data_IF_154359062430
#
_entry.id   IF_154359062430
#
_cell.length_a   1.000
_cell.length_b   1.000
_cell.length_c   1.000
_cell.angle_alpha   90.00
_cell.angle_beta   90.00
_cell.angle_gamma   90.00
#
_symmetry.space_group_name_H-M   'P 1'
#
loop_
_entity.id
_entity.type
_entity.pdbx_description
1 polymer ?
#
# COMPACT_ATOMS: atom_id res chain seq x y z
N UNK A 1 10.61 19.65 -5.84
CA UNK A 1 9.46 20.64 -7.02
C UNK A 1 9.39 20.05 -8.16
N UNK A 2 8.64 20.29 -8.83
CA UNK A 2 8.23 20.27 -10.57
C UNK A 2 9.18 21.43 -10.76
N UNK A 3 10.24 20.86 -11.69
CA UNK A 3 10.85 22.08 -12.58
C UNK A 3 10.82 21.10 -13.82
N UNK A 4 10.45 22.90 -15.20
CA UNK A 4 10.89 22.13 -16.51
C UNK A 4 12.47 21.94 -17.08
N UNK A 5 12.89 21.10 -17.77
CA UNK A 5 14.77 21.15 -17.80
C UNK A 5 15.02 20.33 -16.75
N UNK A 6 14.24 19.93 -15.45
CA UNK A 6 15.06 18.79 -14.71
C UNK A 6 15.17 17.51 -15.14
N UNK A 7 16.21 16.12 -14.74
CA UNK A 7 16.03 15.21 -14.92
C UNK A 7 15.71 14.19 -13.84
N UNK A 8 14.08 13.95 -13.96
CA UNK A 8 13.62 13.11 -12.43
C UNK A 8 14.15 11.77 -12.55
N UNK A 9 14.51 10.74 -11.44
CA UNK A 9 14.26 9.22 -11.38
C UNK A 9 13.26 8.55 -11.83
N UNK A 10 13.64 7.87 -12.73
CA UNK A 10 12.38 6.71 -12.74
C UNK A 10 12.22 5.56 -11.48
N UNK A 11 10.80 5.28 -11.24
CA UNK A 11 11.02 4.37 -10.45
C UNK A 11 11.32 3.01 -10.47
N UNK A 12 12.04 2.59 -9.97
CA UNK A 12 12.57 0.67 -9.97
C UNK A 12 12.19 0.19 -8.21
N UNK A 13 11.92 -0.33 -8.18
CA UNK A 13 12.11 -1.46 -6.60
C UNK A 13 12.88 -1.93 -6.49
N UNK A 14 14.27 -2.09 -7.43
CA UNK A 14 15.64 -2.85 -7.04
C UNK A 14 16.90 -1.35 -7.39
N UNK A 15 16.98 -0.58 -6.93
CA UNK A 15 17.17 0.59 -6.58
C UNK A 15 18.97 0.26 -5.88
N UNK A 16 19.77 0.14 -5.85
CA UNK A 16 20.80 -0.23 -5.27
C UNK A 16 22.11 0.41 -6.01
N UNK A 17 23.39 -0.20 -5.61
CA UNK A 17 24.88 0.01 -5.17
C UNK A 17 25.23 -0.45 -6.83
N UNK A 18 24.31 -1.73 -7.49
CA UNK A 18 24.16 -2.82 -8.65
C UNK A 18 23.27 -2.04 -9.50
N UNK A 19 22.65 -1.15 -9.46
CA UNK A 19 21.27 -0.91 -10.12
C UNK A 19 20.99 0.72 -9.58
N UNK A 20 21.59 1.55 -10.06
CA UNK A 20 22.27 2.89 -9.67
C UNK A 20 20.43 3.54 -10.23
N UNK A 21 19.84 4.44 -10.06
CA UNK A 21 19.14 5.43 -10.29
C UNK A 21 19.20 6.32 -11.29
N UNK A 22 18.75 7.26 -12.23
CA UNK A 22 19.74 8.03 -13.42
C UNK A 22 20.53 8.98 -12.76
N UNK A 23 20.16 9.54 -11.33
CA UNK A 23 20.50 10.72 -10.24
C UNK A 23 22.40 10.12 -10.01
N UNK A 24 21.71 8.56 -10.20
CA UNK A 24 22.99 7.73 -9.43
C UNK A 24 23.30 7.22 -8.19
N UNK A 25 21.53 7.75 -7.54
CA UNK A 25 21.30 6.95 -5.95
C UNK A 25 21.21 5.48 -5.87
N UNK A 26 21.95 5.43 -4.85
CA UNK A 26 21.87 3.71 -4.51
C UNK A 26 20.30 3.18 -3.43
N UNK A 27 19.55 4.09 -3.11
CA UNK A 27 18.54 3.50 -3.15
C UNK A 27 17.37 4.32 -2.93
N UNK A 28 16.13 3.73 -2.72
CA UNK A 28 14.50 4.45 -2.81
C UNK A 28 14.61 5.56 -1.78
N UNK A 29 15.37 5.62 -1.12
CA UNK A 29 15.32 7.28 -0.30
C UNK A 29 15.68 7.93 -1.15
N UNK A 30 16.74 8.26 -1.13
CA UNK A 30 17.77 9.46 -2.27
C UNK A 30 17.31 9.50 -3.61
N UNK A 31 16.37 8.77 -4.02
CA UNK A 31 15.96 8.79 -5.25
C UNK A 31 14.79 9.50 -5.97
N UNK A 32 14.94 10.68 -6.97
CA UNK A 32 13.75 11.62 -7.47
C UNK A 32 13.15 11.47 -7.70
N UNK A 33 12.32 9.89 -7.82
CA UNK A 33 11.05 9.47 -8.49
C UNK A 33 9.80 9.87 -8.01
N UNK A 34 9.63 11.13 -7.29
CA UNK A 34 8.32 11.89 -7.06
C UNK A 34 9.10 13.32 -7.29
N UNK A 35 7.90 14.23 -7.62
CA UNK A 35 8.14 15.18 -8.02
C UNK A 35 6.35 16.50 -7.25
N UNK A 36 6.52 17.25 -7.15
CA UNK A 36 5.22 18.23 -6.16
C UNK A 36 5.27 19.05 -7.24
N UNK A 37 3.96 19.62 -8.28
CA UNK A 37 3.61 20.94 -8.43
C UNK A 37 3.79 22.24 -7.59
N UNK A 38 3.47 23.26 -8.27
CA UNK A 38 2.62 24.45 -7.42
C UNK A 38 1.14 24.37 -7.14
N UNK A 39 0.63 23.54 -7.49
CA UNK A 39 -0.36 23.37 -6.98
C UNK A 39 -0.78 21.86 -6.42
N UNK A 40 0.17 21.84 -5.73
CA UNK A 40 0.22 20.92 -4.33
C UNK A 40 0.12 19.55 -5.57
N UNK A 41 0.14 18.93 -6.25
CA UNK A 41 -0.05 17.72 -7.29
C UNK A 41 0.76 16.84 -6.98
N UNK A 42 1.00 15.55 -7.02
CA UNK A 42 2.29 15.01 -6.30
C UNK A 42 2.01 14.00 -7.37
N UNK A 43 3.52 13.51 -8.23
CA UNK A 43 3.42 12.33 -9.54
C UNK A 43 4.47 12.10 -9.05
N UNK A 44 3.67 10.50 -9.69
CA UNK A 44 5.90 9.45 -9.67
C UNK A 44 5.77 9.36 -10.97
N UNK A 45 7.03 9.33 -11.16
CA UNK A 45 7.52 9.14 -12.73
C UNK A 45 7.95 7.36 -13.00
N UNK A 46 7.47 7.05 -13.54
CA UNK A 46 7.07 5.31 -14.12
C UNK A 46 8.26 5.28 -15.40
N UNK A 47 8.51 6.22 -16.20
CA UNK A 47 9.47 6.12 -17.25
C UNK A 47 10.71 7.72 -17.39
N UNK A 48 11.15 7.85 -17.25
CA UNK A 48 11.92 9.39 -17.53
C UNK A 48 12.91 9.32 -19.05
N UNK A 49 11.84 8.66 -20.32
CA UNK A 49 12.89 9.19 -21.13
C UNK A 49 13.99 8.64 -21.07
N UNK A 50 14.51 7.22 -20.72
CA UNK A 50 16.02 6.96 -21.08
C UNK A 50 16.94 7.74 -19.84
N UNK A 51 16.39 8.75 -19.19
CA UNK A 51 16.90 9.54 -18.11
C UNK A 51 17.46 11.32 -18.92
N UNK A 52 16.35 11.14 -20.10
CA UNK A 52 15.83 12.90 -20.62
C UNK A 52 15.72 14.08 -19.63
N UNK A 53 15.86 14.74 -19.44
CA UNK A 53 15.58 15.98 -19.52
C UNK A 53 13.74 16.07 -19.28
N UNK A 54 13.10 16.41 -18.64
CA UNK A 54 11.35 16.44 -18.76
C UNK A 54 11.44 17.45 -19.36
N UNK A 55 10.44 17.88 -20.69
CA UNK A 55 10.52 19.04 -21.93
C UNK A 55 8.76 18.83 -21.89
N UNK A 56 8.53 20.12 -21.08
CA UNK A 56 6.74 20.57 -21.93
C UNK A 56 6.77 21.26 -20.27
N UNK A 57 5.24 21.28 -20.55
CA UNK A 57 4.15 22.31 -19.37
C UNK A 57 4.21 21.31 -18.07
N UNK A 58 3.91 22.03 -16.51
CA UNK A 58 3.59 21.34 -15.59
C UNK A 58 2.95 20.55 -15.98
N UNK A 59 2.56 19.25 -15.40
CA UNK A 59 1.10 18.30 -15.47
C UNK A 59 0.11 18.84 -14.39
N UNK A 60 -0.94 18.85 -15.09
CA UNK A 60 -2.12 18.90 -14.10
C UNK A 60 -3.49 18.03 -14.26
N UNK A 61 -3.55 16.93 -14.95
CA UNK A 61 -3.66 15.44 -14.71
C UNK A 61 -4.05 14.83 -13.44
N UNK A 62 -5.39 14.78 -13.05
CA UNK A 62 -5.61 14.15 -11.87
C UNK A 62 -5.84 12.64 -11.91
N UNK A 63 -5.54 12.16 -13.07
CA UNK A 63 -6.00 10.59 -13.70
C UNK A 63 -5.11 9.72 -13.00
N UNK A 64 -5.91 8.63 -12.29
CA UNK A 64 -5.35 7.25 -11.61
C UNK A 64 -4.46 6.80 -12.67
N UNK A 65 -5.13 7.00 -13.73
CA UNK A 65 -4.28 5.96 -15.23
C UNK A 65 -2.76 6.51 -15.57
N UNK A 66 -1.55 6.31 -15.58
CA UNK A 66 -0.59 6.63 -16.10
C UNK A 66 -0.64 7.49 -17.53
N UNK A 67 0.10 8.20 -17.44
CA UNK A 67 0.32 9.06 -18.81
C UNK A 67 1.31 9.68 -19.18
N UNK A 68 1.64 9.86 -20.56
CA UNK A 68 2.33 10.50 -21.53
C UNK A 68 2.68 12.15 -21.30
N UNK A 69 3.39 12.66 -20.67
CA UNK A 69 3.73 14.32 -20.52
C UNK A 69 5.28 14.59 -20.54
N UNK A 70 5.57 15.48 -21.67
CA UNK A 70 6.90 16.19 -21.30
C UNK A 70 8.34 15.16 -21.59
N UNK A 71 7.40 13.95 -22.38
CA UNK A 71 8.85 12.49 -22.38
C UNK A 71 8.74 11.70 -21.78
N UNK A 72 7.91 12.57 -20.42
CA UNK A 72 7.85 10.94 -19.04
C UNK A 72 6.78 10.47 -18.87
N UNK A 73 6.61 9.04 -18.78
CA UNK A 73 5.31 8.64 -18.22
C UNK A 73 5.43 8.87 -16.52
N UNK A 74 3.98 9.42 -16.34
CA UNK A 74 3.99 10.28 -15.01
C UNK A 74 1.97 9.18 -14.43
N UNK A 75 2.77 8.98 -13.28
CA UNK A 75 1.29 8.44 -12.59
C UNK A 75 0.97 9.55 -11.30
N UNK A 76 -0.50 10.08 -11.44
CA UNK A 76 -0.99 11.03 -10.39
C UNK A 76 -1.10 10.27 -9.23
N UNK A 77 -0.56 10.42 -8.02
CA UNK A 77 -0.78 9.86 -6.62
C UNK A 77 -1.88 10.41 -5.70
N UNK A 78 -1.78 11.48 -5.49
CA UNK A 78 -2.26 12.69 -4.36
C UNK A 78 -2.11 13.75 -4.94
N UNK A 79 -3.00 14.86 -4.03
CA UNK A 79 -2.42 16.65 -3.67
C UNK A 79 -3.09 16.80 -2.40
N UNK A 80 -2.16 17.78 -2.02
CA UNK A 80 -1.93 18.74 -0.91
C UNK A 80 -2.63 19.50 -1.08
N UNK A 81 -3.29 19.87 0.43
CA UNK A 81 -4.00 21.57 0.59
C UNK A 81 -2.76 22.25 1.00
N UNK A 82 -3.26 23.68 0.41
CA UNK A 82 -1.69 24.89 1.03
C UNK A 82 -1.59 24.96 2.38
N UNK A 83 -2.83 24.49 2.99
CA UNK A 83 -2.63 24.34 4.65
C UNK A 83 -1.71 23.13 4.98
N UNK A 84 -1.33 22.06 4.24
CA UNK A 84 -0.81 21.11 4.67
C UNK A 84 0.42 20.77 3.79
N UNK A 85 1.08 21.45 2.66
CA UNK A 85 2.00 21.74 2.54
C UNK A 85 2.86 23.06 3.04
N UNK A 86 2.28 24.21 3.75
CA UNK A 86 2.61 25.56 4.38
C UNK A 86 3.13 24.77 5.80
N UNK A 87 2.68 23.81 6.28
CA UNK A 87 3.15 22.93 7.85
C UNK A 87 3.91 22.16 7.72
N UNK A 88 3.96 20.76 6.29
CA UNK A 88 4.70 19.75 6.40
C UNK A 88 5.85 20.11 5.28
N UNK A 89 5.03 20.44 4.20
CA UNK A 89 6.43 20.24 3.12
C UNK A 89 7.90 21.03 3.54
N UNK A 90 8.61 20.01 3.83
CA UNK A 90 9.83 20.72 3.62
C UNK A 90 11.23 20.38 1.83
N UNK A 91 12.28 21.12 2.03
CA UNK A 91 13.04 20.58 1.13
C UNK A 91 13.43 18.84 0.58
N UNK A 92 13.10 18.32 2.13
CA UNK A 92 13.67 16.94 1.94
C UNK A 92 12.43 15.61 2.20
N UNK A 93 11.51 16.34 2.74
CA UNK A 93 9.93 15.61 3.01
C UNK A 93 8.84 16.24 2.54
N UNK A 94 8.08 15.51 2.10
CA UNK A 94 6.79 16.19 1.50
C UNK A 94 5.53 15.03 2.67
N UNK A 95 3.83 15.77 3.05
CA UNK A 95 3.29 15.26 3.19
C UNK A 95 2.52 13.69 2.75
N UNK A 96 2.35 12.97 3.33
CA UNK A 96 1.22 11.84 2.70
C UNK A 96 0.04 11.97 2.93
N UNK A 97 -0.79 12.23 1.88
CA UNK A 97 -2.42 12.56 2.03
C UNK A 97 -2.88 11.31 2.57
N UNK A 98 -3.94 11.73 3.80
CA UNK A 98 -4.18 10.48 4.58
C UNK A 98 -5.72 10.47 3.91
N UNK A 99 -6.11 8.93 3.09
CA UNK A 99 -7.51 8.41 3.16
C UNK A 99 -8.19 7.91 4.29
N UNK A 100 -8.93 8.70 4.08
CA UNK A 100 -10.30 8.29 5.00
C UNK A 100 -10.89 7.36 5.31
N UNK A 101 -10.69 6.63 3.50
CA UNK A 101 -11.48 5.60 3.23
C UNK A 101 -10.59 4.17 4.02
N UNK A 102 -9.06 4.34 3.55
CA UNK A 102 -8.34 3.35 4.05
C UNK A 102 -8.10 3.55 5.84
N UNK A 103 -7.99 4.62 6.31
CA UNK A 103 -7.88 5.09 7.68
C UNK A 103 -9.07 4.14 8.48
N UNK A 104 -10.47 4.21 7.70
CA UNK A 104 -11.90 4.15 8.66
C UNK A 104 -12.04 2.40 7.93
N UNK A 105 -11.17 1.87 7.28
CA UNK A 105 -10.99 0.64 7.03
C UNK A 105 -9.98 -0.34 7.51
N UNK A 106 -8.90 0.87 8.15
CA UNK A 106 -7.93 -0.09 9.00
C UNK A 106 -8.60 -0.16 10.37
N UNK A 107 -8.17 -1.33 11.36
CA UNK A 107 -8.34 -1.89 12.36
C UNK A 107 -7.02 -2.72 12.85
N UNK A 108 -6.55 -1.55 13.84
CA UNK A 108 -5.53 -1.82 14.18
C UNK A 108 -5.38 -3.03 15.37
N UNK A 109 -3.93 -3.87 15.07
CA UNK A 109 -4.19 -5.47 15.15
C UNK A 109 -4.93 -6.17 14.73
N UNK A 110 -5.55 -5.88 13.74
CA UNK A 110 -6.43 -6.63 12.80
C UNK A 110 -5.67 -8.08 12.08
N UNK A 111 -6.40 -8.79 11.96
CA UNK A 111 -5.92 -10.45 11.14
C UNK A 111 -6.25 -10.36 9.81
N UNK A 112 -5.08 -10.00 9.23
CA UNK A 112 -5.57 -9.23 7.70
C UNK A 112 -5.17 -10.63 6.95
N UNK A 113 -4.78 -12.02 7.20
CA UNK A 113 -4.84 -13.11 6.53
C UNK A 113 -4.12 -14.40 7.42
N UNK A 114 -4.32 -15.64 6.93
CA UNK A 114 -4.13 -16.78 7.81
C UNK A 114 -3.62 -17.93 6.87
N UNK A 115 -2.50 -18.45 7.18
CA UNK A 115 -2.20 -19.63 6.80
C UNK A 115 -2.30 -20.88 7.41
N UNK A 116 -2.71 -21.90 7.03
CA UNK A 116 -2.94 -23.24 7.69
C UNK A 116 -2.23 -24.56 7.36
N UNK A 117 -1.80 -25.53 7.91
CA UNK A 117 -1.33 -26.47 7.40
C UNK A 117 -2.32 -27.67 7.30
N UNK A 118 -2.84 -28.16 6.78
CA UNK A 118 -4.55 -28.99 6.67
C UNK A 118 -4.22 -30.59 7.45
N UNK A 119 -4.53 -30.74 7.92
CA UNK A 119 -4.62 -32.17 8.70
C UNK A 119 -5.67 -33.18 7.63
N UNK A 120 -6.00 -34.44 8.15
CA UNK A 120 -6.78 -35.74 7.98
C UNK A 120 -7.61 -36.09 9.21
N UNK A 121 -8.52 -36.83 8.47
CA UNK A 121 -9.59 -37.58 9.71
C UNK A 121 -10.44 -36.73 10.55
N UNK A 122 -10.52 -35.24 9.94
CA UNK A 122 -11.88 -34.85 10.32
C UNK A 122 -12.59 -35.34 9.95
N UNK A 123 -14.00 -35.05 11.22
CA UNK A 123 -15.89 -34.97 10.64
C UNK A 123 -16.14 -33.91 9.63
N UNK A 124 -16.55 -33.86 8.67
CA UNK A 124 -17.05 -33.17 8.11
C UNK A 124 -18.57 -32.53 8.11
N UNK A 125 -17.63 -31.02 8.25
CA UNK A 125 -19.40 -29.77 8.69
C UNK A 125 -18.36 -28.39 9.07
N UNK A 126 -19.16 -27.20 9.09
CA UNK A 126 -18.64 -26.19 9.17
C UNK A 126 -18.22 -25.84 10.68
N UNK A 127 -17.52 -25.57 11.16
CA UNK A 127 -16.26 -24.77 12.49
C UNK A 127 -16.08 -23.71 12.88
N UNK A 128 -16.33 -23.12 13.56
CA UNK A 128 -16.03 -21.66 14.09
C UNK A 128 -14.68 -21.80 15.43
N UNK A 129 -13.39 -21.24 14.93
CA UNK A 129 -12.63 -21.13 15.68
C UNK A 129 -12.27 -19.69 16.13
N UNK A 130 -11.92 -19.59 17.43
CA UNK A 130 -11.72 -18.04 18.23
C UNK A 130 -10.03 -18.09 17.85
N UNK A 131 -10.09 -17.06 17.56
CA UNK A 131 -8.56 -17.18 17.45
C UNK A 131 -8.02 -16.05 18.84
N UNK A 132 -6.97 -16.37 19.53
CA UNK A 132 -6.49 -15.78 20.91
C UNK A 132 -4.96 -15.32 20.26
N UNK A 133 -4.43 -14.16 20.95
CA UNK A 133 -2.80 -13.98 20.67
C UNK A 133 -1.93 -14.75 21.36
N UNK A 134 -1.19 -14.95 21.37
CA UNK A 134 0.75 -15.01 21.81
C UNK A 134 0.66 -16.50 22.52
N UNK A 135 -0.96 -17.13 22.90
CA UNK A 135 -0.81 -18.47 23.43
C UNK A 135 -0.88 -18.19 25.43
N UNK A 136 -0.97 -17.52 25.60
CA UNK A 136 -0.66 -17.28 26.67
C UNK A 136 -1.46 -16.63 28.05
N UNK A 137 -3.06 -15.54 27.39
CA UNK A 137 -3.57 -15.13 27.97
C UNK A 137 -4.99 -14.66 26.72
N UNK A 138 -5.92 -14.71 26.95
CA UNK A 138 -6.69 -13.93 26.40
C UNK A 138 -6.42 -12.47 26.66
N UNK A 139 -6.18 -12.01 26.10
CA UNK A 139 -4.90 -10.83 26.26
C UNK A 139 -6.28 -9.85 26.02
N UNK A 140 -5.59 -8.70 25.25
CA UNK A 140 -6.83 -6.93 25.07
C UNK A 140 -6.89 -7.62 23.36
N UNK A 141 -6.42 -8.28 23.17
CA UNK A 141 -7.10 -9.36 21.21
C UNK A 141 -8.26 -9.65 21.67
N UNK A 142 -9.09 -9.56 20.69
CA UNK A 142 -10.42 -10.27 20.71
C UNK A 142 -11.51 -9.93 19.66
N UNK A 143 -12.33 -10.74 19.43
CA UNK A 143 -12.91 -11.02 17.92
C UNK A 143 -12.94 -11.85 16.56
N UNK A 144 -11.86 -12.06 17.06
CA UNK A 144 -11.17 -12.79 15.76
C UNK A 144 -11.75 -13.99 15.53
N UNK A 145 -12.73 -14.75 14.72
CA UNK A 145 -12.92 -16.26 14.68
C UNK A 145 -13.03 -16.31 12.96
N UNK A 146 -12.23 -17.63 13.26
CA UNK A 146 -12.01 -18.00 11.88
C UNK A 146 -12.80 -19.40 11.74
N UNK A 147 -13.69 -19.40 10.35
CA UNK A 147 -14.41 -20.17 9.84
C UNK A 147 -13.84 -21.14 9.44
N UNK A 148 -13.99 -22.69 9.59
CA UNK A 148 -13.73 -23.48 8.75
C UNK A 148 -14.36 -24.76 8.30
N UNK A 149 -14.20 -25.01 6.75
CA UNK A 149 -15.08 -25.82 5.80
C UNK A 149 -14.18 -26.90 5.92
N UNK A 150 -14.92 -28.39 6.63
CA UNK A 150 -14.29 -29.95 6.28
C UNK A 150 -15.26 -30.57 5.22
N UNK A 151 -14.74 -30.67 4.56
CA UNK A 151 -14.98 -32.05 3.47
C UNK A 151 -14.25 -33.16 2.70
N UNK A 152 -14.84 -34.17 3.30
CA UNK A 152 -13.76 -35.43 2.82
C UNK A 152 -12.65 -35.87 3.62
N UNK A 153 -12.91 -35.07 5.36
CA UNK A 153 -12.02 -35.96 6.22
C UNK A 153 -10.70 -34.87 6.14
N UNK A 154 -11.03 -33.51 5.65
CA UNK A 154 -10.01 -32.36 5.54
C UNK A 154 -10.37 -30.90 5.23
N UNK A 155 -9.22 -30.14 5.76
CA UNK A 155 -10.11 -28.73 5.18
C UNK A 155 -9.72 -28.60 3.88
N UNK A 156 -11.43 -28.24 3.78
CA UNK A 156 -11.32 -27.84 2.19
C UNK A 156 -11.35 -26.10 2.18
N UNK A 157 -11.57 -25.07 3.33
CA UNK A 157 -11.43 -23.75 3.01
C UNK A 157 -11.76 -23.49 4.47
N UNK A 158 -10.84 -22.27 4.48
CA UNK A 158 -10.40 -21.85 5.97
C UNK A 158 -10.48 -19.65 5.79
N UNK A 159 -11.55 -19.49 6.45
CA UNK A 159 -10.80 -17.54 6.41
C UNK A 159 -11.54 -16.94 7.00
N UNK A 160 -11.60 -15.73 7.79
CA UNK A 160 -11.85 -14.54 8.21
C UNK A 160 -12.36 -13.67 7.42
N UNK A 161 -13.05 -13.65 5.85
CA UNK A 161 -13.73 -13.09 5.45
C UNK A 161 -15.27 -13.33 6.08
N UNK A 162 -16.01 -11.90 5.71
CA UNK A 162 -16.92 -11.34 6.36
C UNK A 162 -17.28 -11.20 4.56
N UNK A 163 -17.80 -12.22 4.15
CA UNK A 163 -18.31 -12.26 2.81
C UNK A 163 -19.89 -12.29 2.79
N UNK A 164 -20.89 -12.79 1.89
CA UNK A 164 -22.19 -12.83 1.37
C UNK A 164 -22.69 -13.89 2.28
N UNK A 165 -21.86 -14.95 2.40
CA UNK A 165 -21.77 -16.53 3.41
C UNK A 165 -21.64 -15.17 5.28
N UNK A 166 -22.76 -14.80 5.53
CA UNK A 166 -23.09 -14.47 6.98
C UNK A 166 -22.45 -14.77 7.79
N UNK A 167 -21.04 -15.03 7.94
CA UNK A 167 -20.46 -15.92 8.29
C UNK A 167 -19.07 -15.87 8.99
N UNK A 168 -18.94 -14.62 9.19
CA UNK A 168 -18.01 -14.69 10.08
C UNK A 168 -16.48 -13.42 9.17
N UNK A 169 -16.45 -12.84 9.55
CA UNK A 169 -16.11 -12.41 11.02
C UNK A 169 -15.27 -11.53 10.48
N UNK A 170 -14.70 -11.12 11.44
CA UNK A 170 -14.02 -9.88 11.90
C UNK A 170 -12.48 -10.76 12.13
N UNK A 171 -11.61 -9.92 11.50
CA UNK A 171 -10.17 -9.95 11.87
C UNK A 171 -9.53 -9.79 13.50
N UNK A 172 -10.46 -9.45 13.81
CA UNK A 172 -10.67 -8.89 15.37
C UNK A 172 -9.98 -7.78 15.61
N UNK A 173 -9.17 -7.06 16.70
CA UNK A 173 -8.63 -6.00 17.17
C UNK A 173 -6.99 -6.79 18.10
N UNK A 174 -6.47 -5.89 18.15
CA UNK A 174 -5.35 -5.60 19.15
C UNK A 174 -4.59 -6.90 19.41
N UNK A 175 -4.40 -7.78 18.39
CA UNK A 175 -3.61 -8.84 17.86
C UNK A 175 -1.92 -8.28 17.56
N UNK A 176 -0.91 -8.51 17.90
CA UNK A 176 0.25 -8.14 17.77
C UNK A 176 1.07 -9.13 17.46
#
# INVERSE_FOLDING_TARGET
DWSNGTTYDMYKDNISSSSTATSGATNLFDSSYYFITTDFRVYKVLDNNGGSAYSGSEPTSTSTSPFALGGYVLKYMYALTASEGAKYLTTDYMPVSDDSTVTAAATDGKIESLSITAGSGYTDGTYYAAVYGDGTSQGTSSGAIVRITVSSGSIASFGLTAGTDTTIHAGGAAYT
#
